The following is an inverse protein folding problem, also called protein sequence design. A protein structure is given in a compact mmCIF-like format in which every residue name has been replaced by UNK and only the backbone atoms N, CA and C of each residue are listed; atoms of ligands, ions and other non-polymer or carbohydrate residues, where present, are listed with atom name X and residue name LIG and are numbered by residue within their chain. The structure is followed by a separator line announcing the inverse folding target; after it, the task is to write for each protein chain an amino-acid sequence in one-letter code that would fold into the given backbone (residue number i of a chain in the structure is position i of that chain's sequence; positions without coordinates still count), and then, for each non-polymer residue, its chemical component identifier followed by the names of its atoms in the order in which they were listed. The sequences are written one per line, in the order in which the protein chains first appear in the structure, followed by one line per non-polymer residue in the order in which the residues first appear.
data_IF_976163022100
#
_entry.id   IF_976163022100
#
_cell.length_a   1.000
_cell.length_b   1.000
_cell.length_c   1.000
_cell.angle_alpha   90.00
_cell.angle_beta   90.00
_cell.angle_gamma   90.00
#
_symmetry.space_group_name_H-M   'P 1'
#
loop_
_entity.id
_entity.type
_entity.pdbx_description
1 polymer ?
#
# COMPACT_ATOMS: atom_id res chain seq x y z
N UNK A 1 -17.70 6.93 -1.31
CA UNK A 1 -19.03 7.34 -0.40
C UNK A 1 -18.45 8.76 -1.35
N UNK A 2 -19.86 9.53 -1.94
CA UNK A 2 -19.65 10.76 -2.67
C UNK A 2 -19.54 11.71 -1.80
N UNK A 3 -18.84 12.34 -1.31
CA UNK A 3 -19.24 13.79 -0.40
C UNK A 3 -20.72 14.35 -0.87
N UNK A 4 -20.58 14.58 -2.23
CA UNK A 4 -21.54 15.02 -2.93
C UNK A 4 -23.31 14.70 -2.48
N UNK A 5 -23.24 13.48 -2.65
CA UNK A 5 -24.53 12.34 -2.76
C UNK A 5 -24.46 12.61 -0.92
N UNK A 6 -23.75 12.73 -0.07
CA UNK A 6 -24.27 13.21 1.71
C UNK A 6 -24.73 14.35 1.65
N UNK A 7 -24.46 15.69 1.18
CA UNK A 7 -24.58 17.01 1.16
C UNK A 7 -26.16 16.90 0.67
N UNK A 8 -26.27 16.27 -0.71
CA UNK A 8 -27.49 16.58 -1.43
C UNK A 8 -28.46 15.66 -0.64
N UNK A 9 -28.43 14.84 -0.17
CA UNK A 9 -29.37 13.85 0.70
C UNK A 9 -29.74 14.25 1.90
N UNK A 10 -28.91 14.88 2.14
CA UNK A 10 -28.87 15.84 4.19
C UNK A 10 -28.92 14.89 5.12
N UNK A 11 -28.50 15.23 6.11
CA UNK A 11 -27.71 14.77 7.39
C UNK A 11 -28.33 14.10 8.07
N UNK A 12 -29.32 13.32 7.95
CA UNK A 12 -29.91 12.43 7.92
C UNK A 12 -30.22 11.18 7.71
N UNK A 13 -29.61 11.12 6.49
CA UNK A 13 -29.59 10.16 5.07
C UNK A 13 -27.86 9.67 5.62
N UNK A 14 -27.03 10.36 6.19
CA UNK A 14 -25.21 10.02 6.43
C UNK A 14 -25.37 9.22 7.56
N UNK A 15 -24.70 7.77 7.31
CA UNK A 15 -24.56 7.01 8.72
C UNK A 15 -22.83 7.50 9.12
N UNK A 16 -23.22 8.43 10.07
CA UNK A 16 -22.14 9.53 10.99
C UNK A 16 -21.41 7.86 11.15
N UNK A 17 -21.32 6.99 12.11
CA UNK A 17 -20.72 6.15 12.59
C UNK A 17 -19.42 6.00 11.55
N UNK A 18 -20.24 5.20 10.57
CA UNK A 18 -19.07 5.29 9.52
C UNK A 18 -17.64 6.52 9.08
N UNK A 19 -18.72 7.34 9.36
CA UNK A 19 -18.07 8.68 8.61
C UNK A 19 -17.06 8.89 9.25
N UNK A 20 -17.50 8.70 10.96
CA UNK A 20 -16.35 8.88 12.33
C UNK A 20 -15.06 8.12 12.30
N UNK A 21 -15.41 6.87 11.74
CA UNK A 21 -14.81 5.70 11.61
C UNK A 21 -13.68 6.15 10.23
N UNK A 22 -14.29 6.35 9.19
CA UNK A 22 -13.01 6.82 7.96
C UNK A 22 -12.64 8.06 8.23
N UNK A 23 -12.84 8.93 9.45
CA UNK A 23 -12.37 10.23 9.78
C UNK A 23 -11.06 9.48 10.33
N UNK A 24 -11.13 8.81 11.47
CA UNK A 24 -10.41 8.43 12.50
C UNK A 24 -9.32 7.77 11.73
N UNK A 25 -9.80 6.95 10.49
CA UNK A 25 -8.59 6.22 9.53
C UNK A 25 -7.79 7.37 8.73
N UNK A 26 -7.88 8.47 8.71
CA UNK A 26 -6.67 9.28 8.21
C UNK A 26 -5.71 9.62 9.58
N UNK A 27 -6.06 9.39 10.52
CA UNK A 27 -5.01 9.66 11.38
C UNK A 27 -4.11 8.26 11.73
N UNK A 28 -5.34 7.38 12.22
CA UNK A 28 -4.32 6.22 12.53
C UNK A 28 -3.95 5.45 11.58
N UNK A 29 -4.14 5.46 10.04
CA UNK A 29 -3.17 4.49 9.02
C UNK A 29 -2.24 5.21 8.87
N UNK A 30 -1.74 6.51 8.66
CA UNK A 30 -0.31 6.91 8.44
C UNK A 30 0.53 6.43 9.49
N UNK A 31 -0.21 7.03 10.84
CA UNK A 31 0.68 6.52 12.16
C UNK A 31 0.93 5.10 12.35
N UNK A 32 -0.02 4.06 11.90
CA UNK A 32 1.14 3.15 11.74
C UNK A 32 1.47 2.28 10.82
N UNK A 33 1.17 3.15 10.01
CA UNK A 33 2.24 2.80 8.06
C UNK A 33 3.95 3.63 9.12
N UNK A 34 3.52 4.76 9.45
CA UNK A 34 4.59 5.34 10.04
C UNK A 34 5.37 4.60 10.95
N UNK A 35 4.84 4.20 12.32
CA UNK A 35 5.67 3.20 13.02
C UNK A 35 6.38 2.27 12.57
N UNK A 36 5.24 1.34 11.83
CA UNK A 36 6.01 0.33 11.36
C UNK A 36 7.24 0.38 10.44
N UNK A 37 7.54 1.46 9.40
CA UNK A 37 8.29 1.91 8.51
C UNK A 37 9.70 2.20 9.19
N UNK A 38 9.25 2.58 10.23
CA UNK A 38 10.41 3.39 11.24
C UNK A 38 11.16 2.07 11.60
N UNK A 39 10.51 1.11 12.17
CA UNK A 39 11.06 -0.07 12.84
C UNK A 39 11.80 -1.59 11.87
N UNK A 40 10.69 -1.02 10.53
CA UNK A 40 11.65 -2.34 9.58
C UNK A 40 12.74 -1.47 9.04
N UNK A 41 12.82 -0.33 8.92
CA UNK A 41 14.44 0.66 8.70
C UNK A 41 15.07 0.73 9.57
N UNK A 42 15.20 0.74 11.07
CA UNK A 42 15.92 0.90 12.36
C UNK A 42 16.01 -0.87 11.99
N UNK A 43 15.34 -1.74 11.58
CA UNK A 43 16.22 -3.32 11.96
C UNK A 43 16.97 -3.59 10.73
N UNK A 44 16.67 -3.24 9.10
CA UNK A 44 17.58 -3.69 8.31
C UNK A 44 18.92 -2.24 8.50
N UNK A 45 18.56 -1.25 8.81
CA UNK A 45 20.19 -0.55 9.15
C UNK A 45 21.00 -1.06 10.58
N UNK A 46 20.04 -1.57 11.52
CA UNK A 46 21.13 -2.13 12.66
C UNK A 46 21.67 -3.74 12.11
N UNK A 47 21.06 -4.77 11.62
CA UNK A 47 21.40 -5.89 11.00
C UNK A 47 21.75 -6.11 9.65
N UNK A 48 22.01 -4.88 8.45
CA UNK A 48 22.29 -5.28 7.45
C UNK A 48 23.41 -3.54 7.20
N UNK A 49 23.04 -2.59 7.41
CA UNK A 49 23.57 -1.35 6.52
C UNK A 49 24.63 -1.09 7.44
N UNK A 50 24.11 -1.02 8.90
CA UNK A 50 25.47 -0.64 10.08
C UNK A 50 26.63 -1.95 10.53
N UNK A 51 26.74 -2.83 10.04
CA UNK A 51 27.57 -4.08 9.88
C UNK A 51 28.94 -3.86 9.07
N UNK A 52 29.93 -4.77 9.96
CA UNK A 52 31.51 -4.26 9.25
C UNK A 52 31.27 -4.98 8.02
N UNK A 53 30.73 -5.95 7.75
CA UNK A 53 30.81 -6.35 6.32
C UNK A 53 29.30 -6.21 5.89
N UNK A 54 28.45 -4.98 5.90
CA UNK A 54 26.78 -4.50 5.12
C UNK A 54 26.71 -5.55 3.91
N UNK A 55 27.51 -6.26 2.78
CA UNK A 55 27.29 -7.19 1.73
C UNK A 55 27.02 -8.70 2.09
N UNK A 56 28.12 -8.86 3.21
CA UNK A 56 27.76 -9.89 3.68
C UNK A 56 26.22 -10.22 4.45
N UNK A 57 25.99 -9.60 5.30
CA UNK A 57 24.79 -9.38 6.52
C UNK A 57 23.69 -9.25 5.56
N UNK A 58 24.06 -8.64 3.88
CA UNK A 58 22.52 -8.32 3.18
C UNK A 58 22.16 -9.79 2.54
N UNK A 59 23.23 -10.95 1.96
CA UNK A 59 23.09 -11.88 1.72
C UNK A 59 22.39 -13.06 2.67
N UNK A 60 22.94 -12.94 3.74
CA UNK A 60 22.37 -13.66 5.17
C UNK A 60 20.32 -13.12 5.19
N UNK A 61 20.56 -12.06 5.25
CA UNK A 61 19.09 -11.77 5.91
C UNK A 61 18.67 -10.91 5.10
N UNK A 62 18.42 -10.45 3.83
CA UNK A 62 17.44 -9.90 2.77
C UNK A 62 16.39 -11.56 2.78
N UNK A 63 16.95 -12.41 2.82
CA UNK A 63 15.98 -13.60 2.62
C UNK A 63 14.83 -14.08 3.52
N UNK A 64 14.99 -13.42 4.87
CA UNK A 64 14.47 -13.36 5.92
C UNK A 64 13.34 -11.83 5.62
N UNK A 65 13.62 -11.09 4.78
CA UNK A 65 12.94 -9.44 4.56
C UNK A 65 11.90 -10.05 2.82
N UNK A 66 12.47 -10.79 2.57
CA UNK A 66 11.78 -11.64 1.50
C UNK A 66 10.73 -12.45 1.66
N UNK A 67 10.91 -12.92 2.40
CA UNK A 67 9.86 -14.41 3.05
C UNK A 67 8.70 -13.53 3.53
N UNK A 68 8.65 -12.23 4.58
CA UNK A 68 7.64 -11.25 5.02
C UNK A 68 6.64 -10.90 3.96
N UNK A 69 7.61 -10.19 3.04
CA UNK A 69 7.27 -9.71 1.79
C UNK A 69 6.31 -10.70 0.75
N UNK A 70 6.63 -11.92 0.25
CA UNK A 70 6.32 -13.22 -0.32
C UNK A 70 4.62 -13.64 0.68
N UNK A 71 4.90 -13.20 2.05
CA UNK A 71 3.89 -13.78 2.68
C UNK A 71 2.62 -12.08 2.18
N UNK A 72 2.68 -10.95 2.45
CA UNK A 72 1.50 -10.16 2.50
C UNK A 72 1.24 -10.49 0.53
N UNK A 73 1.99 -10.69 -0.26
CA UNK A 73 1.68 -10.76 -1.42
C UNK A 73 0.67 -11.64 -1.67
N UNK A 74 1.33 -13.10 -0.82
CA UNK A 74 0.52 -14.19 -1.09
C UNK A 74 -0.68 -14.08 -0.10
N UNK A 75 -1.34 -13.28 1.10
CA UNK A 75 -2.02 -13.22 1.44
C UNK A 75 -3.58 -12.31 0.77
N UNK A 76 -2.79 -10.89 0.48
CA UNK A 76 -3.19 -10.56 -0.67
C UNK A 76 -4.30 -10.95 -2.47
N UNK A 77 -3.53 -11.99 -2.95
CA UNK A 77 -3.73 -12.37 -3.86
C UNK A 77 -4.91 -13.99 -3.35
N UNK A 78 -4.38 -14.65 -2.14
CA UNK A 78 -5.40 -15.40 -1.96
C UNK A 78 -6.86 -14.95 -1.11
N UNK A 79 -6.90 -13.83 -0.78
CA UNK A 79 -7.80 -13.16 -0.04
C UNK A 79 -8.86 -12.42 -1.57
N UNK A 80 -8.10 -11.65 -1.39
CA UNK A 80 -8.98 -10.95 -3.19
C UNK A 80 -9.12 -11.50 -4.43
N UNK A 81 -7.49 -12.55 -4.54
CA UNK A 81 -7.61 -12.68 -5.79
C UNK A 81 -8.73 -13.92 -6.17
N UNK A 82 -8.34 -14.88 -5.18
CA UNK A 82 -8.57 -16.44 -5.44
C UNK A 82 -10.40 -16.44 -5.52
N UNK A 83 -10.76 -15.68 -4.54
CA UNK A 83 -11.98 -15.56 -4.19
C UNK A 83 -12.53 -15.20 -5.30
N UNK A 84 -12.56 -14.49 -6.01
CA UNK A 84 -13.00 -13.84 -7.74
C UNK A 84 -13.17 -15.12 -8.28
N UNK A 85 -11.91 -15.68 -8.07
CA UNK A 85 -12.15 -17.04 -9.43
C UNK A 85 -12.94 -18.30 -8.89
N UNK A 86 -13.43 -18.26 -7.73
CA UNK A 86 -14.32 -18.99 -7.54
C UNK A 86 -13.93 -20.52 -6.88
N UNK A 87 -12.20 -20.00 -6.09
CA UNK A 87 -11.67 -21.06 -5.70
C UNK A 87 -11.80 -20.31 -4.32
N UNK A 88 -12.79 -20.83 -3.17
CA UNK A 88 -12.60 -20.05 -2.02
C UNK A 88 -11.71 -21.64 -0.95
N UNK A 89 -10.89 -20.45 -0.66
CA UNK A 89 -9.89 -21.53 0.02
C UNK A 89 -10.29 -21.53 1.65
N UNK A 90 -10.02 -22.39 2.47
CA UNK A 90 -10.20 -21.65 4.18
C UNK A 90 -9.02 -21.17 4.76
N UNK A 91 -9.18 -20.68 5.69
CA UNK A 91 -8.27 -20.04 6.81
C UNK A 91 -7.24 -21.09 6.79
N UNK A 92 -7.01 -21.77 6.93
CA UNK A 92 -5.74 -23.02 7.20
C UNK A 92 -4.84 -23.00 5.82
N UNK A 93 -5.86 -23.38 4.73
CA UNK A 93 -5.36 -23.14 3.63
C UNK A 93 -4.54 -22.15 3.05
N UNK A 94 -5.35 -21.05 3.34
CA UNK A 94 -4.85 -19.58 2.78
C UNK A 94 -3.31 -19.62 3.85
N UNK A 95 -3.41 -19.91 4.92
CA UNK A 95 -2.30 -19.67 5.74
C UNK A 95 -1.15 -20.52 5.27
N UNK A 96 -1.66 -21.82 5.21
CA UNK A 96 -0.39 -22.80 4.49
C UNK A 96 0.44 -22.53 3.41
N UNK A 97 -0.64 -22.23 2.49
CA UNK A 97 -0.33 -21.94 0.89
C UNK A 97 0.67 -20.61 1.42
N UNK A 98 0.65 -19.69 1.65
CA UNK A 98 1.05 -18.24 2.34
C UNK A 98 2.46 -18.39 2.93
N UNK A 99 2.40 -19.48 3.62
CA UNK A 99 3.70 -19.60 4.33
C UNK A 99 4.48 -20.67 3.21
N UNK A 100 4.17 -21.72 2.64
CA UNK A 100 4.97 -22.46 2.10
C UNK A 100 5.69 -21.46 0.55
N UNK A 101 4.50 -20.39 0.30
CA UNK A 101 5.15 -19.67 -0.84
C UNK A 101 6.02 -18.94 -0.20
N UNK A 102 6.18 -18.04 0.90
CA UNK A 102 6.96 -17.25 2.23
C UNK A 102 8.50 -18.07 1.97
N UNK A 103 8.19 -19.18 2.24
CA UNK A 103 9.19 -20.06 2.65
C UNK A 103 10.53 -20.41 1.27
N UNK A 104 9.40 -20.66 -0.08
CA UNK A 104 10.21 -20.64 -1.38
C UNK A 104 10.95 -19.44 -1.46
N UNK A 105 9.95 -18.55 -1.99
CA UNK A 105 10.69 -17.07 -2.36
C UNK A 105 11.66 -16.85 -1.67
N UNK A 106 12.28 -16.92 -0.34
CA UNK A 106 13.07 -17.13 0.83
C UNK A 106 14.19 -17.43 0.39
N UNK A 107 14.03 -19.00 0.32
CA UNK A 107 15.06 -19.87 -0.18
C UNK A 107 15.37 -19.50 -2.06
N UNK A 108 14.50 -18.90 -3.19
CA UNK A 108 15.27 -18.37 -4.45
C UNK A 108 15.81 -17.22 -3.51
N UNK A 109 15.78 -16.41 -3.07
CA UNK A 109 16.02 -15.42 -2.86
C UNK A 109 17.49 -15.25 -2.25
N UNK A 110 17.96 -16.15 -1.45
CA UNK A 110 18.86 -16.80 -0.37
C UNK A 110 20.36 -17.38 -1.28
N UNK A 111 19.13 -18.06 -2.87
CA UNK A 111 20.19 -19.13 -3.78
C UNK A 111 20.72 -17.43 -4.69
N UNK A 112 19.85 -16.74 -4.94
CA UNK A 112 20.08 -15.59 -6.06
C UNK A 112 21.08 -14.46 -5.30
N UNK A 113 21.06 -14.63 -4.29
CA UNK A 113 21.89 -13.37 -3.83
C UNK A 113 23.70 -13.97 -3.65
N UNK A 114 23.43 -15.36 -3.29
CA UNK A 114 24.27 -16.38 -2.79
C UNK A 114 25.14 -15.88 -4.21
N UNK A 115 24.58 -16.24 -5.20
CA UNK A 115 25.15 -16.52 -6.85
C UNK A 115 25.52 -15.11 -6.85
N UNK A 116 25.21 -13.98 -6.94
CA UNK A 116 25.42 -12.77 -7.13
C UNK A 116 26.19 -11.80 -5.81
N UNK A 117 26.95 -12.40 -5.18
CA UNK A 117 27.47 -11.79 -3.92
C UNK A 117 28.46 -11.12 -4.58
N UNK A 118 29.49 -11.00 -5.07
CA UNK A 118 30.05 -10.38 -6.03
C UNK A 118 29.99 -9.22 -6.59
N UNK A 119 28.98 -8.96 -6.64
CA UNK A 119 28.18 -7.85 -7.79
C UNK A 119 27.98 -7.51 -6.89
N UNK A 120 27.12 -7.59 -5.07
CA UNK A 120 26.40 -7.06 -4.48
C UNK A 120 27.83 -6.40 -3.57
N UNK A 121 28.96 -6.62 -3.82
CA UNK A 121 30.09 -6.03 -2.98
C UNK A 121 30.41 -5.10 -3.57
N UNK A 122 30.33 -5.17 -5.23
CA UNK A 122 31.07 -4.48 -6.20
C UNK A 122 30.20 -3.30 -6.78
N UNK A 123 28.52 -3.11 -6.28
CA UNK A 123 27.40 -2.21 -6.51
C UNK A 123 26.92 -1.44 -5.24
N UNK A 124 27.47 -2.11 -3.94
CA UNK A 124 26.94 -2.28 -2.69
C UNK A 124 25.69 -2.50 -2.53
N UNK A 125 25.47 -3.07 -0.52
CA UNK A 125 24.31 -3.22 -0.25
C UNK A 125 22.49 -2.50 -1.02
N UNK A 126 22.94 -1.67 -1.10
CA UNK A 126 21.18 -0.87 -2.12
C UNK A 126 21.18 -1.32 -3.43
N UNK A 127 22.05 -1.98 -3.72
CA UNK A 127 21.46 -2.87 -5.28
C UNK A 127 20.61 -4.55 -4.67
N UNK A 128 21.19 -4.61 -3.93
CA UNK A 128 20.37 -5.56 -2.83
C UNK A 128 18.54 -5.16 -2.65
N UNK A 129 18.63 -4.21 -2.17
CA UNK A 129 17.65 -3.79 -1.84
C UNK A 129 16.70 -3.35 -2.60
N UNK A 130 17.15 -2.76 -3.97
CA UNK A 130 16.65 -1.98 -5.13
C UNK A 130 15.95 -3.32 -5.92
N UNK A 131 16.51 -4.51 -5.84
CA UNK A 131 15.65 -5.68 -6.38
C UNK A 131 14.30 -5.90 -5.28
N UNK A 132 14.58 -5.66 -3.98
CA UNK A 132 13.61 -6.21 -2.98
C UNK A 132 12.37 -4.83 -2.99
N UNK A 133 12.98 -3.42 -3.07
CA UNK A 133 12.12 -2.31 -3.48
C UNK A 133 11.20 -2.66 -5.01
N UNK A 134 11.86 -3.12 -5.94
CA UNK A 134 10.76 -3.47 -6.96
C UNK A 134 9.59 -3.87 -6.67
N UNK A 135 9.95 -5.45 -5.96
CA UNK A 135 9.02 -6.19 -5.42
C UNK A 135 7.80 -5.72 -4.78
N UNK A 136 8.32 -5.15 -3.77
CA UNK A 136 7.41 -4.47 -2.76
C UNK A 136 6.66 -3.12 -3.24
N UNK A 137 6.94 -2.55 -4.09
CA UNK A 137 6.57 -1.38 -5.09
C UNK A 137 5.12 -2.32 -5.95
N UNK A 138 5.70 -3.45 -6.36
CA UNK A 138 4.68 -4.21 -7.67
C UNK A 138 3.54 -4.54 -6.55
N UNK A 139 3.80 -4.91 -5.40
CA UNK A 139 3.07 -5.37 -3.56
C UNK A 139 2.18 -4.43 -3.74
N UNK A 140 3.00 -3.51 -3.53
CA UNK A 140 2.05 -1.77 -3.35
C UNK A 140 1.15 -1.59 -4.27
N UNK A 141 1.64 -1.68 -5.33
CA UNK A 141 0.57 -0.88 -6.38
C UNK A 141 -0.82 -1.87 -6.63
N UNK A 142 -0.32 -3.20 -6.61
CA UNK A 142 -1.51 -4.56 -6.29
C UNK A 142 -2.54 -3.93 -5.28
N UNK A 143 -2.10 -3.87 -3.98
CA UNK A 143 -2.89 -3.93 -3.08
C UNK A 143 -3.52 -2.33 -2.77
N UNK A 144 -2.97 -1.40 -3.62
CA UNK A 144 -3.59 -0.15 -3.56
C UNK A 144 -4.34 -0.07 -4.74
N UNK A 145 -4.04 -0.43 -6.24
CA UNK A 145 -5.12 -0.53 -6.98
C UNK A 145 -6.57 -1.43 -6.75
N UNK A 146 -6.35 -2.58 -6.10
CA UNK A 146 -7.46 -3.30 -5.51
C UNK A 146 -8.24 -2.80 -4.63
N UNK A 147 -7.55 -2.21 -3.90
CA UNK A 147 -8.39 -0.81 -3.00
C UNK A 147 -9.54 0.30 -3.66
N UNK A 148 -8.61 1.02 -4.12
CA UNK A 148 -9.06 2.22 -5.02
C UNK A 148 -9.53 2.03 -5.78
N UNK A 149 -9.83 1.16 -6.78
CA UNK A 149 -10.61 0.58 -7.88
C UNK A 149 -12.23 0.86 -7.32
N UNK A 150 -12.50 0.32 -6.30
CA UNK A 150 -13.71 0.37 -5.46
C UNK A 150 -14.11 1.84 -5.36
N UNK A 151 -13.18 2.54 -5.05
CA UNK A 151 -14.05 3.89 -5.06
C UNK A 151 -14.49 4.78 -6.33
N UNK A 152 -14.48 4.08 -7.14
CA UNK A 152 -14.49 4.63 -8.68
C UNK A 152 -15.83 3.75 -9.40
N UNK A 153 -16.06 2.29 -8.88
CA UNK A 153 -16.55 1.70 -9.18
C UNK A 153 -17.88 1.37 -8.39
N UNK A 154 -17.97 1.68 -6.92
CA UNK A 154 -18.88 1.54 -5.93
C UNK A 154 -19.81 2.56 -6.52
N UNK A 155 -19.84 3.77 -6.57
CA UNK A 155 -20.73 4.47 -6.96
C UNK A 155 -21.77 4.53 -8.25
N UNK A 156 -20.51 4.12 -9.56
CA UNK A 156 -21.08 3.08 -10.54
C UNK A 156 -21.88 2.50 -10.53
N UNK A 157 -21.61 1.41 -9.89
CA UNK A 157 -22.47 -0.23 -9.63
C UNK A 157 -23.83 0.52 -9.18
N UNK A 158 -23.82 1.50 -8.21
CA UNK A 158 -24.98 1.64 -7.43
C UNK A 158 -26.05 2.74 -8.72
N UNK A 159 -25.94 3.29 -9.39
CA UNK A 159 -26.23 3.76 -10.28
C UNK A 159 -27.11 2.74 -11.18
N UNK A 160 -26.13 2.58 -11.36
CA UNK A 160 -26.59 0.95 -12.41
C UNK A 160 -27.54 -0.17 -12.09
N UNK A 161 -27.42 -0.18 -10.64
CA UNK A 161 -28.04 -1.04 -10.33
C UNK A 161 -29.75 -0.35 -9.69
N UNK A 162 -29.58 0.51 -9.44
CA UNK A 162 -31.04 1.49 -9.24
C UNK A 162 -31.36 1.83 -10.58
N UNK A 163 -30.90 2.15 -11.53
CA UNK A 163 -31.34 2.41 -12.78
C UNK A 163 -32.20 1.05 -13.37
N UNK A 164 -31.56 -0.49 -13.28
CA UNK A 164 -32.04 -1.55 -13.71
C UNK A 164 -32.94 -2.07 -13.07
N UNK A 165 -32.75 -2.12 -11.86
CA UNK A 165 -33.52 -2.94 -10.95
C UNK A 165 -34.47 -1.92 -9.96
N UNK A 166 -34.26 -0.83 -10.42
CA UNK A 166 -35.47 0.52 -9.49
C UNK A 166 -35.25 0.22 -7.81
N UNK A 167 -34.16 -0.47 -7.28
CA UNK A 167 -33.97 -0.77 -6.32
C UNK A 167 -32.68 -0.48 -5.61
N UNK A 168 -32.65 0.25 -4.12
CA UNK A 168 -31.32 0.64 -3.87
C UNK A 168 -31.19 -0.86 -3.06
N UNK A 169 -30.06 -1.56 -3.48
CA UNK A 169 -29.34 -2.62 -2.79
C UNK A 169 -28.20 -2.28 -1.75
N UNK A 170 -28.41 -3.23 -0.06
CA UNK A 170 -27.14 -2.86 0.64
C UNK A 170 -25.80 -3.20 -0.41
N UNK A 171 -26.14 -4.15 -1.60
CA UNK A 171 -24.90 -4.90 -1.95
C UNK A 171 -25.07 -4.57 -3.77
N UNK A 172 -24.96 -3.93 -4.44
CA UNK A 172 -24.99 -3.92 -6.00
C UNK A 172 -23.87 -5.16 -6.36
N UNK A 173 -24.35 -6.08 -7.56
CA UNK A 173 -23.14 -6.51 -7.85
C UNK A 173 -22.54 -6.11 -8.95
N UNK A 174 -20.99 -6.23 -9.09
CA UNK A 174 -20.35 -5.22 -9.80
C UNK A 174 -20.15 -6.11 -10.99
N UNK A 175 -20.81 -5.32 -12.45
CA UNK A 175 -20.44 -5.86 -13.71
C UNK A 175 -19.14 -6.15 -14.04
N UNK A 176 -18.47 -7.24 -14.93
CA UNK A 176 -17.12 -7.02 -15.19
C UNK A 176 -16.72 -5.67 -16.25
N UNK A 177 -17.39 -5.56 -16.92
CA UNK A 177 -17.39 -4.07 -17.56
C UNK A 177 -17.41 -2.53 -16.65
N UNK A 178 -18.00 -2.68 -15.58
CA UNK A 178 -18.01 -1.62 -14.80
C UNK A 178 -16.08 -1.71 -14.10
N UNK A 179 -16.17 -2.85 -13.58
CA UNK A 179 -14.54 -2.84 -13.41
C UNK A 179 -13.64 -2.63 -14.61
N UNK A 180 -13.41 -3.13 -15.69
CA UNK A 180 -12.82 -3.01 -16.86
C UNK A 180 -12.71 -0.99 -17.29
N UNK A 181 -13.89 -0.51 -17.25
CA UNK A 181 -13.68 0.84 -17.26
C UNK A 181 -13.34 1.25 -16.07
N UNK A 182 -13.73 1.15 -14.65
CA UNK A 182 -12.59 2.08 -13.88
C UNK A 182 -11.24 1.31 -13.64
N UNK A 183 -10.60 0.50 -13.91
CA UNK A 183 -9.36 -0.16 -14.04
C UNK A 183 -8.69 0.87 -15.39
N UNK A 184 -9.39 0.90 -16.22
CA UNK A 184 -8.70 1.20 -17.42
C UNK A 184 -8.74 2.90 -17.12
N UNK A 185 -9.24 3.62 -16.56
CA UNK A 185 -9.40 4.80 -16.23
C UNK A 185 -8.29 5.12 -15.00
N UNK A 186 -8.14 4.88 -14.27
CA UNK A 186 -6.79 4.69 -13.25
C UNK A 186 -5.56 4.14 -13.88
N UNK A 187 -5.39 3.32 -15.37
CA UNK A 187 -4.59 3.07 -15.29
C UNK A 187 -4.06 4.32 -16.49
N UNK A 188 -4.62 5.05 -17.02
CA UNK A 188 -4.66 5.93 -18.30
C UNK A 188 -4.50 7.07 -16.85
N UNK A 189 -5.26 7.74 -15.86
CA UNK A 189 -4.71 8.01 -15.19
C UNK A 189 -3.29 8.28 -14.26
N UNK A 190 -3.04 7.01 -14.14
CA UNK A 190 -1.70 6.91 -13.88
C UNK A 190 -0.33 7.31 -14.90
N UNK A 191 -0.95 6.83 -16.31
CA UNK A 191 0.26 7.14 -17.45
C UNK A 191 0.11 8.53 -17.43
N UNK A 192 -0.10 9.35 -17.72
CA UNK A 192 -0.32 10.49 -17.59
C UNK A 192 0.24 11.52 -16.24
N UNK A 193 -0.16 11.00 -15.15
CA UNK A 193 -0.06 11.70 -14.09
C UNK A 193 1.50 11.15 -12.96
N UNK A 194 1.04 9.79 -13.07
CA UNK A 194 1.93 9.06 -11.99
C UNK A 194 3.31 8.88 -11.71
N UNK A 195 3.91 9.45 -12.70
CA UNK A 195 5.50 10.19 -12.94
C UNK A 195 5.55 11.14 -11.95
N UNK A 196 4.53 12.51 -12.39
CA UNK A 196 5.10 13.53 -10.87
C UNK A 196 4.82 13.52 -9.52
N UNK A 197 3.87 12.13 -9.19
CA UNK A 197 3.33 12.04 -7.96
C UNK A 197 4.57 10.72 -7.04
N UNK A 198 5.03 9.96 -8.24
CA UNK A 198 6.36 9.12 -7.45
C UNK A 198 7.61 10.05 -7.28
N UNK A 199 7.84 10.98 -8.34
CA UNK A 199 8.52 12.13 -8.09
C UNK A 199 8.41 12.78 -6.41
N UNK A 200 7.40 13.33 -6.62
CA UNK A 200 7.30 14.07 -5.38
C UNK A 200 6.98 13.02 -4.02
N UNK A 201 6.60 12.12 -4.18
CA UNK A 201 7.03 11.44 -2.80
C UNK A 201 8.10 11.00 -2.54
N UNK A 202 8.89 10.12 -3.62
CA UNK A 202 10.29 9.64 -3.61
C UNK A 202 11.46 10.77 -3.14
N UNK A 203 10.87 12.17 -3.69
CA UNK A 203 12.02 13.56 -3.22
C UNK A 203 11.95 14.47 -2.58
N UNK A 204 10.63 14.97 -2.66
CA UNK A 204 10.18 16.06 -1.49
C UNK A 204 10.05 15.57 -0.28
N UNK A 205 9.61 14.74 0.13
CA UNK A 205 9.01 14.38 1.78
C UNK A 205 10.59 14.22 2.36
N UNK A 206 11.23 13.10 2.04
CA UNK A 206 12.48 12.89 2.39
C UNK A 206 13.05 11.80 0.83
N UNK A 207 15.03 12.10 0.58
CA UNK A 207 15.41 11.20 -0.15
C UNK A 207 15.25 10.11 -0.52
N UNK A 208 14.78 9.30 -0.80
CA UNK A 208 14.38 8.02 -0.71
C UNK A 208 15.66 6.99 -1.30
N UNK A 209 16.33 6.24 -0.44
CA UNK A 209 17.82 4.96 -1.02
C UNK A 209 16.61 3.58 -1.33
N UNK A 210 17.09 3.00 -1.79
CA UNK A 210 16.25 1.55 -1.88
C UNK A 210 16.25 0.60 -0.67
N UNK A 211 16.82 0.82 0.02
CA UNK A 211 16.30 0.35 2.13
C UNK A 211 15.26 0.97 2.37
N UNK A 212 15.74 2.82 2.44
CA UNK A 212 14.40 3.19 2.49
C UNK A 212 12.90 3.39 2.06
N UNK A 213 13.08 3.06 1.07
CA UNK A 213 11.74 3.26 0.04
C UNK A 213 11.29 1.68 0.24
N UNK A 214 11.84 0.32 0.62
CA UNK A 214 11.99 -1.20 0.45
C UNK A 214 10.86 -0.96 1.88
N UNK A 215 11.21 -0.88 3.08
CA UNK A 215 10.83 -0.36 3.96
C UNK A 215 9.66 0.52 4.48
N UNK A 216 9.67 1.57 3.63
CA UNK A 216 8.40 2.22 3.43
C UNK A 216 6.96 1.20 2.61
N UNK A 217 7.94 0.95 1.77
CA UNK A 217 6.04 -0.09 0.80
C UNK A 217 5.79 -0.97 1.60
N UNK A 218 7.16 -2.01 1.97
CA UNK A 218 6.30 -3.16 3.25
C UNK A 218 5.65 -2.65 4.29
N UNK A 219 5.80 -1.34 4.74
CA UNK A 219 4.97 -1.20 5.46
C UNK A 219 3.67 -0.77 5.35
N UNK A 220 3.96 -0.08 4.22
CA UNK A 220 2.49 0.44 3.87
C UNK A 220 1.72 -0.98 3.29
N UNK A 221 1.96 -1.97 2.57
CA UNK A 221 1.52 -2.42 1.90
C UNK A 221 0.68 -3.63 3.17
N UNK A 222 1.45 -3.95 3.98
CA UNK A 222 1.32 -4.43 5.44
C UNK A 222 -0.16 -3.87 6.17
N UNK A 223 0.27 -2.48 6.01
CA UNK A 223 -0.84 -1.84 6.68
C UNK A 223 -1.87 -1.95 5.93
N UNK A 224 -2.19 -1.71 4.35
CA UNK A 224 -3.10 -1.71 3.56
C UNK A 224 -3.75 -3.17 3.71
N UNK A 225 -3.01 -3.96 3.77
CA UNK A 225 -3.82 -5.53 3.53
C UNK A 225 -4.63 -5.98 5.14
N UNK A 226 -3.82 -5.70 6.13
CA UNK A 226 -4.04 -5.98 7.60
C UNK A 226 -5.40 -5.02 7.64
N UNK A 227 -5.44 -3.87 7.39
CA UNK A 227 -6.89 -2.99 7.21
C UNK A 227 -7.96 -3.55 6.91
N UNK A 228 -7.54 -4.31 5.23
CA UNK A 228 -8.45 -4.66 4.77
C UNK A 228 -8.85 -6.13 5.04
N UNK A 229 -8.02 -6.83 5.82
CA UNK A 229 -8.36 -8.18 6.56
C UNK A 229 -9.18 -7.72 7.83
N UNK A 230 -9.26 -6.74 8.77
CA UNK A 230 -10.07 -6.63 9.38
C UNK A 230 -11.40 -5.87 9.01
N UNK A 231 -11.68 -5.44 7.33
CA UNK A 231 -12.67 -4.56 7.14
C UNK A 231 -12.80 -2.79 7.49
N UNK A 232 -11.35 -2.41 8.04
CA UNK A 232 -11.26 -1.37 8.79
C UNK A 232 -10.93 -0.52 7.12
N UNK A 233 -11.60 0.72 7.00
CA UNK A 233 -11.80 2.12 6.17
C UNK A 233 -10.20 2.52 6.05
N UNK A 234 -9.67 2.44 5.24
CA UNK A 234 -8.11 3.11 4.89
C UNK A 234 -7.83 3.95 3.98
N UNK A 235 -7.10 5.16 3.71
CA UNK A 235 -6.52 5.51 2.65
C UNK A 235 -4.86 5.42 2.55
N UNK A 236 -5.09 4.48 1.21
CA UNK A 236 -3.80 3.91 0.75
C UNK A 236 -2.59 5.28 0.69
N UNK A 237 -3.47 6.10 0.09
CA UNK A 237 -2.19 7.61 0.06
C UNK A 237 -1.76 8.09 1.65
N UNK A 238 -2.59 7.97 2.22
CA UNK A 238 -2.15 8.71 3.65
C UNK A 238 -0.84 7.54 4.34
N UNK A 239 -1.61 6.42 4.43
CA UNK A 239 -0.53 4.95 4.57
C UNK A 239 0.56 5.09 3.78
N UNK A 240 0.32 5.28 2.79
CA UNK A 240 2.30 5.24 2.25
C UNK A 240 2.77 6.84 2.68
N UNK A 241 2.30 7.78 2.69
CA UNK A 241 3.05 9.04 3.41
C UNK A 241 3.43 8.48 4.30
N UNK A 242 2.55 8.15 5.02
CA UNK A 242 2.85 8.47 6.61
C UNK A 242 4.13 7.17 6.87
N UNK A 243 4.28 5.69 5.98
CA UNK A 243 5.33 5.40 5.87
C UNK A 243 6.35 6.10 5.55
N UNK A 244 6.35 6.81 4.42
CA UNK A 244 7.90 7.53 3.68
C UNK A 244 8.22 8.39 5.10
N UNK A 245 7.23 9.48 5.65
CA UNK A 245 7.66 9.90 6.96
C UNK A 245 8.68 9.50 8.06
N UNK A 246 7.50 8.16 8.38
CA UNK A 246 8.16 6.85 9.08
C UNK A 246 9.87 6.63 8.96
N UNK A 247 9.86 6.27 7.98
CA UNK A 247 11.31 6.34 7.20
C UNK A 247 12.47 7.10 7.48
N UNK A 248 11.26 8.26 6.91
CA UNK A 248 12.44 9.49 7.23
C UNK A 248 12.78 9.80 8.59
N UNK A 249 12.51 9.61 9.51
CA UNK A 249 12.18 9.68 11.19
C UNK A 249 13.45 8.93 11.73
N UNK A 250 13.72 7.65 10.84
CA UNK A 250 14.36 6.96 11.15
C UNK A 250 15.82 7.29 10.64
N UNK A 251 15.88 7.65 9.78
CA UNK A 251 17.16 8.48 9.01
C UNK A 251 17.57 9.49 9.74
N UNK A 252 16.47 10.40 10.35
CA UNK A 252 16.70 11.22 11.44
C UNK A 252 16.12 12.42 10.88
N UNK A 253 16.04 13.22 11.74
CA UNK A 253 14.71 14.51 12.10
C UNK A 253 15.00 15.54 10.54
N UNK A 254 16.24 15.70 10.59
CA UNK A 254 16.83 16.91 9.68
C UNK A 254 16.61 16.29 8.61
N UNK A 255 16.50 15.35 7.93
CA UNK A 255 16.16 14.50 6.67
C UNK A 255 14.40 14.44 6.03
N UNK A 256 13.71 15.43 6.82
CA UNK A 256 12.77 15.88 6.66
C UNK A 256 11.91 17.24 6.13
N UNK A 257 11.58 17.45 4.88
CA UNK A 257 10.58 18.60 4.23
C UNK A 257 9.61 18.89 5.15
N UNK A 258 9.52 19.39 6.07
CA UNK A 258 8.26 19.93 6.73
C UNK A 258 7.26 20.71 6.17
N UNK A 259 7.60 21.70 4.92
CA UNK A 259 7.29 22.21 4.56
C UNK A 259 6.41 21.39 3.43
N UNK A 260 7.24 20.57 2.84
CA UNK A 260 6.30 19.55 1.98
C UNK A 260 4.93 18.66 2.58
N UNK A 261 5.48 17.75 3.60
CA UNK A 261 4.71 17.21 4.13
C UNK A 261 3.40 18.17 4.82
N UNK A 262 3.67 19.44 5.47
CA UNK A 262 2.96 20.50 5.71
C UNK A 262 1.29 20.17 4.93
N UNK A 263 2.04 20.52 3.41
CA UNK A 263 1.65 21.37 2.07
C UNK A 263 0.34 19.62 2.03
N UNK A 264 1.28 18.71 2.02
CA UNK A 264 0.34 16.94 1.57
C UNK A 264 -0.72 17.13 2.47
N UNK A 265 -0.42 17.53 4.25
CA UNK A 265 -1.47 17.39 5.25
C UNK A 265 -2.72 18.67 4.91
N UNK A 266 -2.67 19.63 4.26
CA UNK A 266 -2.97 20.73 4.04
C UNK A 266 -4.28 20.17 3.15
N UNK A 267 -3.65 19.65 1.92
CA UNK A 267 -4.04 18.81 0.94
C UNK A 267 -5.22 18.31 0.95
N UNK A 268 -5.11 17.37 2.27
CA UNK A 268 -6.09 16.26 2.58
C UNK A 268 -7.20 17.23 3.07
N UNK A 269 -6.60 17.91 3.95
CA UNK A 269 -8.10 18.74 4.48
C UNK A 269 -8.93 19.15 3.75
N UNK A 270 -8.47 20.36 2.61
CA UNK A 270 -8.75 21.06 1.90
C UNK A 270 -9.82 20.01 0.49
N UNK A 271 -9.07 18.87 0.34
CA UNK A 271 -10.29 18.41 -0.80
C UNK A 271 -11.52 18.02 -0.16
N UNK A 272 -11.73 17.67 1.17
CA UNK A 272 -13.31 17.31 1.54
C UNK A 272 -14.20 18.42 1.35
N UNK A 273 -14.05 20.09 1.61
CA UNK A 273 -14.88 20.99 1.77
C UNK A 273 -15.41 21.32 -0.01
N UNK A 274 -14.10 20.83 -0.91
CA UNK A 274 -14.05 21.35 -2.51
C UNK A 274 -14.73 20.18 -3.05
N UNK A 275 -14.89 19.41 -2.37
CA UNK A 275 -15.27 17.94 -2.91
C UNK A 275 -16.97 18.04 -2.26
N UNK A 276 -17.12 18.91 -1.57
CA UNK A 276 -18.63 18.87 -1.02
C UNK A 276 -19.52 20.39 -1.94
N UNK A 277 -18.16 21.20 -2.64
CA UNK A 277 -18.75 22.47 -3.08
C UNK A 277 -18.79 22.38 -4.53
N UNK A 278 -18.62 21.43 -5.56
CA UNK A 278 -18.34 20.54 -6.39
C UNK A 278 -19.79 19.45 -6.80
#
# INVERSE_FOLDING_TARGET
MCIRDSVSAGFYAVSWGKVGTIAASWVTSPLFAGTFSFFIYLSAKKFILDRRDPSQAAVSLIPIYSFFVAIIIALVTARKGLKHVGLPLSDSEVLLVTVIFGVVVSIITAILLRLNSEKIREYGVESAFAILMIVTASAMAFAHGSNDVANAIGPMSAIISVTSEGAIGAKSAVSPYVLLIGGAGIVFGLAMLGGRVIKTVGTKITTLTPSLGFSAEMAAASTVVAATYIGFPISTTHTLVGAVIGVGLAKGVSHLDYSSIGRIILSWLVTIPVGAAL
#
